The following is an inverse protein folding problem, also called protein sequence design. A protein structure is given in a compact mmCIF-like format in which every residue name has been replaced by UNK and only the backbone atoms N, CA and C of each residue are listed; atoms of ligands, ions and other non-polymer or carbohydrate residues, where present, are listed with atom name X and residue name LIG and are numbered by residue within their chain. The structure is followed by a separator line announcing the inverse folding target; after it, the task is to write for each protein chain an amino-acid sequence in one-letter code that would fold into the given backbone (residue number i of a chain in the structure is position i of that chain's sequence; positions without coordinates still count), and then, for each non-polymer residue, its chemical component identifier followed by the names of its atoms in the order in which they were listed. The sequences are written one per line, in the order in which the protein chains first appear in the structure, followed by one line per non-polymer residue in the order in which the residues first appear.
data_IF_418300035949
#
_entry.id   IF_418300035949
#
_cell.length_a   1.000
_cell.length_b   1.000
_cell.length_c   1.000
_cell.angle_alpha   90.00
_cell.angle_beta   90.00
_cell.angle_gamma   90.00
#
_symmetry.space_group_name_H-M   'P 1'
#
loop_
_entity.id
_entity.type
_entity.pdbx_description
1 polymer ?
#
# COMPACT_ATOMS: atom_id res chain seq x y z
N UNK A 1 -9.65 7.25 -20.88
CA UNK A 1 -9.96 5.65 -20.36
C UNK A 1 -8.60 5.24 -21.90
N UNK A 2 -7.86 4.81 -21.18
CA UNK A 2 -6.60 3.87 -21.90
C UNK A 2 -7.11 2.53 -21.87
N UNK A 3 -6.77 2.05 -23.58
CA UNK A 3 -7.42 0.95 -24.03
C UNK A 3 -5.84 -0.11 -24.60
N UNK A 4 -5.89 -0.97 -23.90
CA UNK A 4 -4.52 -2.27 -24.24
C UNK A 4 -5.16 -3.22 -25.27
N UNK A 5 -4.83 -3.49 -26.56
CA UNK A 5 -4.84 -4.07 -27.85
C UNK A 5 -4.28 -5.52 -27.71
N UNK A 6 -4.89 -6.46 -27.53
CA UNK A 6 -3.78 -7.86 -27.62
C UNK A 6 -2.96 -7.64 -26.56
N UNK A 7 -3.51 -7.59 -25.39
CA UNK A 7 -2.36 -8.08 -24.08
C UNK A 7 -1.38 -7.13 -24.39
N UNK A 8 -0.96 -5.84 -25.18
CA UNK A 8 -0.12 -5.41 -25.29
C UNK A 8 0.35 -3.88 -23.89
N UNK A 9 -0.30 -4.79 -22.60
CA UNK A 9 -0.06 -3.95 -21.52
C UNK A 9 1.66 -3.36 -20.82
N UNK A 10 2.17 -2.41 -21.19
CA UNK A 10 3.31 -2.23 -20.82
C UNK A 10 4.35 -2.98 -19.16
N UNK A 11 5.19 -3.77 -19.30
CA UNK A 11 5.35 -3.59 -18.05
C UNK A 11 6.21 -2.68 -16.97
N UNK A 12 4.81 -2.72 -16.22
CA UNK A 12 4.63 -1.70 -15.17
C UNK A 12 5.48 -2.28 -13.68
N UNK A 13 5.89 -1.18 -13.16
CA UNK A 13 6.60 -1.87 -11.79
C UNK A 13 4.98 -1.87 -10.93
N UNK A 14 5.66 -3.40 -10.42
CA UNK A 14 4.89 -3.65 -9.31
C UNK A 14 4.41 -3.06 -8.09
N UNK A 15 3.04 -2.50 -7.84
CA UNK A 15 2.43 -1.68 -6.66
C UNK A 15 1.63 -2.70 -5.95
N UNK A 16 1.90 -3.10 -4.87
CA UNK A 16 0.67 -3.77 -3.58
C UNK A 16 0.51 -3.59 -2.92
N UNK A 17 -0.70 -3.12 -2.24
CA UNK A 17 -1.38 -2.45 -1.52
C UNK A 17 -2.18 -3.41 -0.34
N UNK A 18 -1.50 -3.91 0.96
CA UNK A 18 -1.96 -5.09 1.38
C UNK A 18 -2.31 -4.43 3.26
N UNK A 19 -3.57 -4.74 3.42
CA UNK A 19 -3.84 -3.89 4.44
C UNK A 19 -5.36 -5.05 5.02
N UNK A 20 -5.14 -5.30 6.51
CA UNK A 20 -5.74 -6.35 7.38
C UNK A 20 -5.12 -6.13 8.94
N UNK A 21 -6.05 -6.84 9.52
CA UNK A 21 -6.40 -7.01 11.10
C UNK A 21 -4.95 -8.10 11.60
N UNK A 22 -4.29 -8.25 12.91
CA UNK A 22 -3.36 -8.52 13.18
C UNK A 22 -3.45 -9.88 12.82
N UNK A 23 -2.25 -10.92 12.44
CA UNK A 23 -2.82 -12.55 12.09
C UNK A 23 -3.28 -12.82 10.61
N UNK A 24 -3.98 -12.22 10.18
CA UNK A 24 -4.37 -11.93 8.30
C UNK A 24 -3.38 -12.48 7.61
N UNK A 25 -1.84 -13.02 7.88
CA UNK A 25 -0.68 -13.66 6.96
C UNK A 25 -0.11 -12.56 6.65
N UNK A 26 -0.36 -10.76 6.38
CA UNK A 26 0.30 -9.94 5.61
C UNK A 26 1.92 -9.86 5.68
N UNK A 27 2.40 -10.34 6.71
CA UNK A 27 3.89 -10.58 6.85
C UNK A 27 4.49 -11.81 5.64
N UNK A 28 3.79 -12.91 6.15
CA UNK A 28 3.72 -14.11 5.14
C UNK A 28 3.41 -14.03 3.73
N UNK A 29 2.68 -13.08 3.20
CA UNK A 29 2.35 -12.68 1.66
C UNK A 29 3.72 -11.84 1.36
N UNK A 30 4.31 -10.94 2.13
CA UNK A 30 5.38 -10.09 1.59
C UNK A 30 6.32 -10.91 1.41
N UNK A 31 6.90 -12.28 1.85
CA UNK A 31 7.55 -13.15 1.80
C UNK A 31 8.25 -13.70 0.73
N UNK A 32 6.35 -13.85 -0.04
CA UNK A 32 6.11 -14.02 -1.45
C UNK A 32 6.97 -13.48 -3.00
N UNK A 33 6.66 -12.10 -2.40
CA UNK A 33 7.52 -11.64 -3.50
C UNK A 33 8.78 -11.22 -4.01
N UNK A 34 9.03 -11.35 -4.88
CA UNK A 34 10.23 -10.96 -5.21
C UNK A 34 10.85 -9.30 -5.61
N UNK A 35 11.98 -9.28 -5.93
CA UNK A 35 12.50 -7.94 -6.27
C UNK A 35 12.27 -6.51 -5.29
N UNK A 36 12.25 -5.40 -5.40
CA UNK A 36 12.54 -4.50 -4.52
C UNK A 36 10.88 -3.90 -4.18
N UNK A 37 10.48 -3.64 -2.59
CA UNK A 37 9.34 -3.55 -2.16
C UNK A 37 10.02 -1.91 -1.53
N UNK A 38 9.10 -1.59 -1.07
CA UNK A 38 8.03 -0.27 -0.48
C UNK A 38 7.10 -0.67 0.60
N UNK A 39 7.06 -1.05 1.68
CA UNK A 39 6.64 -1.16 2.90
C UNK A 39 6.14 0.04 3.82
N UNK A 40 4.55 0.74 4.06
CA UNK A 40 4.56 1.30 4.82
C UNK A 40 4.04 1.46 6.10
N UNK A 41 4.25 1.78 7.33
CA UNK A 41 3.92 1.28 8.54
C UNK A 41 3.35 2.62 8.58
N UNK A 42 2.30 2.52 9.22
CA UNK A 42 1.65 3.07 10.31
C UNK A 42 1.31 3.01 11.79
N UNK A 43 1.76 1.83 12.06
CA UNK A 43 2.30 1.68 13.72
C UNK A 43 3.61 1.89 13.84
N UNK A 44 4.47 2.29 13.62
CA UNK A 44 5.55 2.29 13.52
C UNK A 44 6.15 1.16 13.54
N UNK A 45 5.67 0.10 13.22
CA UNK A 45 6.65 -1.19 13.85
C UNK A 45 7.51 -1.28 12.43
N UNK A 46 8.64 -1.79 12.78
CA UNK A 46 9.69 -2.10 11.72
C UNK A 46 10.38 -3.38 11.78
N UNK A 47 9.83 -4.03 13.06
CA UNK A 47 10.62 -5.30 13.14
C UNK A 47 10.62 -6.74 12.14
N UNK A 48 9.54 -6.54 11.26
CA UNK A 48 8.82 -7.47 10.52
C UNK A 48 9.79 -7.65 8.95
N UNK A 49 10.53 -6.43 9.11
CA UNK A 49 11.57 -6.15 7.76
C UNK A 49 12.94 -6.03 8.23
N UNK A 50 12.99 -6.04 9.66
CA UNK A 50 14.57 -6.07 9.81
C UNK A 50 15.89 -7.05 9.13
N UNK A 51 16.73 -6.83 8.63
CA UNK A 51 17.72 -6.91 7.86
C UNK A 51 16.85 -7.00 6.13
N UNK A 52 16.15 -6.99 5.90
CA UNK A 52 15.98 -7.31 4.64
C UNK A 52 16.43 -6.23 3.49
N UNK A 53 17.22 -6.69 2.70
CA UNK A 53 18.22 -5.37 1.85
C UNK A 53 17.23 -4.66 0.26
N UNK A 54 16.35 -5.74 0.32
CA UNK A 54 15.48 -5.21 -0.71
C UNK A 54 13.87 -5.28 -0.63
N UNK A 55 13.85 -4.47 0.58
CA UNK A 55 12.69 -3.81 1.47
C UNK A 55 12.82 -2.48 1.75
N UNK A 56 12.63 -1.31 1.22
CA UNK A 56 12.30 0.05 1.51
C UNK A 56 11.23 -0.31 2.41
N UNK A 57 11.34 0.73 3.91
CA UNK A 57 10.46 1.27 5.08
C UNK A 57 10.20 2.44 5.03
N UNK A 58 8.62 3.35 4.40
CA UNK A 58 8.63 4.73 5.13
C UNK A 58 6.99 4.49 6.52
N UNK A 59 7.94 5.04 7.22
CA UNK A 59 7.49 5.16 8.36
C UNK A 59 6.36 6.51 8.07
N UNK A 60 5.27 6.69 8.95
CA UNK A 60 4.33 7.27 9.01
C UNK A 60 4.02 8.13 10.35
N UNK A 61 4.85 9.19 10.95
CA UNK A 61 4.81 9.71 11.70
C UNK A 61 3.18 10.41 12.64
N UNK A 62 3.41 10.57 13.50
CA UNK A 62 2.12 11.42 14.16
C UNK A 62 1.99 12.58 13.84
N UNK A 63 3.24 13.76 13.00
CA UNK A 63 3.07 14.76 12.84
C UNK A 63 2.30 14.69 10.85
N UNK A 64 2.30 13.68 10.54
CA UNK A 64 1.62 13.28 9.14
C UNK A 64 -0.21 12.61 9.00
N UNK A 65 0.10 12.46 10.24
CA UNK A 65 -1.83 11.91 10.71
C UNK A 65 -2.06 13.36 9.74
N UNK A 66 -2.89 13.97 10.43
CA UNK A 66 -3.58 14.85 10.40
C UNK A 66 -3.77 15.38 8.17
N UNK A 67 -2.75 15.09 7.86
CA UNK A 67 -2.24 15.18 6.32
C UNK A 67 -2.75 13.56 5.40
N UNK A 68 -3.05 12.83 5.90
CA UNK A 68 -3.50 11.32 5.90
C UNK A 68 -4.69 11.41 6.23
N UNK A 69 -5.23 11.66 7.37
CA UNK A 69 -6.57 11.62 7.42
C UNK A 69 -7.45 12.75 6.96
N UNK A 70 -7.29 13.67 6.11
CA UNK A 70 -7.62 15.04 5.02
C UNK A 70 -7.85 14.20 3.87
N UNK A 71 -6.58 13.64 3.68
CA UNK A 71 -6.78 12.74 1.99
C UNK A 71 -7.38 11.28 2.28
N UNK A 72 -7.73 10.41 3.14
CA UNK A 72 -8.55 9.69 3.76
C UNK A 72 -9.91 10.30 3.18
N UNK A 73 -10.36 10.76 4.06
CA UNK A 73 -11.60 11.90 4.25
C UNK A 73 -11.88 12.36 2.87
N UNK A 74 -11.03 12.61 2.17
CA UNK A 74 -11.83 13.40 0.83
C UNK A 74 -11.92 11.98 -0.15
N UNK A 75 -11.64 11.03 0.14
CA UNK A 75 -11.40 9.27 -0.58
C UNK A 75 -12.82 8.87 -0.04
N UNK A 76 -13.55 8.60 0.96
CA UNK A 76 -14.66 8.59 1.44
C UNK A 76 -15.71 9.46 1.09
N UNK A 77 -15.93 10.77 1.09
CA UNK A 77 -16.85 11.58 0.74
C UNK A 77 -17.28 11.11 -0.96
N UNK A 78 -15.91 11.22 -1.68
CA UNK A 78 -16.05 11.11 -3.05
C UNK A 78 -16.63 9.47 -3.09
N UNK A 79 -16.49 8.96 -2.22
CA UNK A 79 -16.97 7.42 -2.53
C UNK A 79 -18.43 7.38 -1.89
N UNK A 80 -18.35 8.29 -1.15
CA UNK A 80 -20.29 8.23 -0.94
C UNK A 80 -20.98 9.49 -1.87
N UNK A 81 -20.47 10.57 -2.09
CA UNK A 81 -21.23 11.39 -3.46
C UNK A 81 -21.51 10.43 -4.45
N UNK A 82 -20.77 9.83 -4.75
CA UNK A 82 -20.47 9.05 -5.78
C UNK A 82 -21.72 8.04 -6.43
N UNK A 83 -22.54 7.52 -5.08
CA UNK A 83 -23.77 6.75 -4.95
C UNK A 83 -23.49 5.57 -5.45
N UNK A 84 -22.16 5.01 -5.64
CA UNK A 84 -21.83 3.88 -5.89
C UNK A 84 -21.88 2.64 -4.86
N UNK A 85 -22.41 3.19 -3.61
CA UNK A 85 -22.11 2.59 -2.42
C UNK A 85 -23.09 3.09 -1.49
#
# INVERSE_FOLDING_TARGET
MIFYENGEVPKQPYLYFVYGAGGTGKTSLLNQFEGKKLLMSFDMSTNVVRGRKDTDIGILEQADGPMIQELVQKMVARAVDSKKY
#
